data_IF_820719910357
#
_entry.id   IF_820719910357
#
_cell.length_a   1.000
_cell.length_b   1.000
_cell.length_c   1.000
_cell.angle_alpha   90.00
_cell.angle_beta   90.00
_cell.angle_gamma   90.00
#
_symmetry.space_group_name_H-M   'P 1'
#
loop_
_entity.id
_entity.type
_entity.pdbx_description
1 polymer ?
#
# COMPACT_ATOMS: atom_id res chain seq x y z
N UNK A 1 -21.88 -1.20 -14.05
CA UNK A 1 -20.99 -0.70 -14.33
C UNK A 1 -19.86 -1.33 -13.38
N UNK A 2 -19.16 -1.93 -13.49
CA UNK A 2 -18.22 -2.86 -12.87
C UNK A 2 -17.26 -2.30 -11.75
N UNK A 3 -17.03 -3.03 -10.81
CA UNK A 3 -15.60 -2.64 -9.93
C UNK A 3 -14.16 -2.70 -10.95
N UNK A 4 -13.70 -1.50 -11.04
CA UNK A 4 -12.41 -1.60 -11.63
C UNK A 4 -11.47 -1.98 -10.45
N UNK A 5 -11.02 -3.48 -10.31
CA UNK A 5 -10.19 -3.99 -9.57
C UNK A 5 -8.69 -3.88 -10.46
N UNK A 6 -7.46 -3.22 -10.44
CA UNK A 6 -6.33 -3.18 -11.08
C UNK A 6 -5.18 -3.72 -10.52
N UNK A 7 -4.79 -4.62 -10.79
CA UNK A 7 -3.41 -4.82 -9.74
C UNK A 7 -2.64 -5.31 -10.89
N UNK A 8 -1.47 -3.98 -10.94
CA UNK A 8 -0.14 -3.60 -11.51
C UNK A 8 1.20 -4.58 -10.85
N UNK A 9 1.71 -5.72 -11.53
CA UNK A 9 2.74 -6.19 -11.01
C UNK A 9 3.99 -5.73 -11.70
N UNK A 10 4.81 -5.54 -11.51
CA UNK A 10 5.92 -4.76 -12.25
C UNK A 10 7.31 -5.62 -11.30
N UNK A 11 8.08 -6.81 -12.18
CA UNK A 11 9.25 -7.16 -11.66
C UNK A 11 9.39 -8.00 -10.35
N UNK A 12 10.32 -9.28 -10.60
CA UNK A 12 10.45 -10.09 -9.31
C UNK A 12 11.85 -9.58 -8.24
N UNK A 13 11.29 -9.99 -7.05
CA UNK A 13 12.33 -10.04 -5.79
C UNK A 13 13.40 -8.96 -5.42
N UNK A 14 12.29 -7.89 -5.32
CA UNK A 14 12.60 -6.40 -4.77
C UNK A 14 12.90 -6.65 -3.09
N UNK A 15 14.24 -6.42 -2.39
CA UNK A 15 14.15 -6.49 -1.09
C UNK A 15 14.51 -4.89 -0.62
N UNK A 16 15.48 -3.78 -0.33
CA UNK A 16 15.29 -2.66 -0.37
C UNK A 16 14.44 -1.97 -1.52
N UNK A 17 14.01 -1.39 -1.58
CA UNK A 17 12.97 -0.16 -2.82
C UNK A 17 12.49 1.17 -2.34
N UNK A 18 12.68 1.85 -3.57
CA UNK A 18 11.44 2.95 -3.66
C UNK A 18 10.97 2.70 -4.76
N UNK A 19 9.27 2.40 -4.96
CA UNK A 19 8.23 2.74 -5.74
C UNK A 19 7.84 3.98 -5.56
N UNK A 20 7.76 4.49 -7.07
CA UNK A 20 7.41 6.14 -7.19
C UNK A 20 6.03 5.96 -8.42
N UNK A 21 5.26 6.76 -8.50
CA UNK A 21 4.18 7.05 -9.68
C UNK A 21 3.16 8.24 -9.23
N UNK A 22 2.84 8.40 -10.82
CA UNK A 22 1.67 9.50 -10.42
C UNK A 22 0.42 8.94 -10.22
N UNK A 23 -0.72 9.15 -8.99
CA UNK A 23 -1.53 8.76 -9.29
C UNK A 23 -2.80 10.25 -9.44
N UNK A 24 -3.67 9.31 -10.07
CA UNK A 24 -5.12 10.44 -10.39
C UNK A 24 -6.16 9.42 -9.91
N UNK A 25 -6.92 10.29 -8.64
CA UNK A 25 -7.93 9.59 -8.16
C UNK A 25 -9.24 10.50 -8.74
N UNK A 26 -10.06 10.07 -9.76
CA UNK A 26 -11.03 10.68 -10.51
C UNK A 26 -12.48 10.45 -9.22
N UNK A 27 -12.32 9.52 -8.45
CA UNK A 27 -13.51 9.26 -7.43
C UNK A 27 -13.55 7.81 -7.02
N UNK A 28 -14.58 8.21 -5.54
CA UNK A 28 -14.85 6.75 -5.23
C UNK A 28 -16.05 5.79 -6.24
N UNK A 29 -16.12 4.84 -6.25
CA UNK A 29 -17.03 3.83 -6.29
C UNK A 29 -17.94 2.69 -5.45
N UNK A 30 -19.15 2.23 -6.19
CA UNK A 30 -19.79 1.38 -5.07
C UNK A 30 -20.81 0.73 -6.12
N UNK A 31 -20.65 -0.13 -5.61
CA UNK A 31 -21.87 -1.28 -6.18
C UNK A 31 -22.65 -1.96 -4.97
N UNK A 32 -23.52 -2.85 -5.75
CA UNK A 32 -24.32 -4.11 -4.45
C UNK A 32 -23.24 -5.53 -4.42
N UNK A 33 -22.74 -5.69 -5.14
CA UNK A 33 -21.27 -6.56 -5.30
C UNK A 33 -19.97 -6.11 -4.61
N UNK A 34 -20.04 -4.69 -4.39
CA UNK A 34 -18.49 -3.91 -4.08
C UNK A 34 -19.07 -3.17 -3.00
N UNK A 35 -20.04 -3.13 -1.70
CA UNK A 35 -20.27 -2.06 -0.94
C UNK A 35 -18.74 -1.16 -0.82
N UNK A 36 -19.30 0.11 0.16
CA UNK A 36 -18.14 0.99 0.05
C UNK A 36 -18.08 0.52 1.45
N UNK A 37 -16.36 0.57 1.89
CA UNK A 37 -16.03 0.10 3.16
C UNK A 37 -14.55 1.15 3.08
N UNK A 38 -14.45 1.75 4.47
CA UNK A 38 -13.31 2.56 4.94
C UNK A 38 -12.05 2.55 4.04
N UNK A 39 -11.47 1.36 3.48
CA UNK A 39 -10.00 0.90 2.98
C UNK A 39 -10.58 0.83 1.35
N UNK A 40 -11.19 1.43 1.13
CA UNK A 40 -11.39 1.65 -0.52
C UNK A 40 -10.77 3.04 -0.87
N UNK A 41 -9.71 2.59 -1.84
CA UNK A 41 -8.96 3.61 -2.46
C UNK A 41 -8.11 3.58 -3.22
N UNK A 42 -6.53 3.37 -2.77
CA UNK A 42 -5.36 3.11 -3.53
C UNK A 42 -4.52 2.22 -2.60
N UNK A 43 -3.73 1.40 -2.68
CA UNK A 43 -2.79 0.69 -1.85
C UNK A 43 -1.34 0.05 -3.27
N UNK A 44 0.23 0.43 -2.14
CA UNK A 44 1.23 0.42 -2.84
C UNK A 44 1.16 -1.33 -2.21
N UNK A 45 1.46 -2.55 -2.46
CA UNK A 45 2.18 -3.40 -2.04
C UNK A 45 3.63 -3.16 -1.64
N UNK A 46 4.40 -3.93 -0.91
CA UNK A 46 5.60 -4.05 -0.89
C UNK A 46 6.03 -5.72 -0.30
N UNK A 47 7.23 -5.93 -0.55
CA UNK A 47 7.75 -7.29 -0.64
C UNK A 47 6.25 -8.37 -0.09
N UNK A 48 5.56 -8.36 -1.12
CA UNK A 48 4.70 -9.28 -1.60
C UNK A 48 5.60 -10.43 -1.89
N UNK A 49 5.22 -11.32 -0.99
CA UNK A 49 5.39 -13.03 -0.89
C UNK A 49 4.35 -13.73 -2.06
N UNK A 50 3.23 -13.47 -1.01
CA UNK A 50 1.90 -14.11 -1.45
C UNK A 50 0.58 -13.09 -1.31
N UNK A 51 -0.63 -13.24 -1.34
CA UNK A 51 -1.69 -13.32 -1.53
C UNK A 51 -2.02 -12.54 0.71
N UNK A 52 -1.07 -13.50 1.12
CA UNK A 52 -1.47 -14.01 2.53
C UNK A 52 0.38 -13.37 3.42
N UNK A 53 1.20 -12.91 2.95
CA UNK A 53 2.27 -12.25 3.40
C UNK A 53 2.63 -10.98 2.17
N UNK A 54 2.64 -9.60 2.98
CA UNK A 54 3.16 -8.56 2.65
C UNK A 54 2.89 -7.42 2.92
N UNK A 55 3.76 -6.04 3.11
CA UNK A 55 3.51 -4.72 3.12
C UNK A 55 2.42 -4.09 2.61
N UNK A 56 1.82 -2.95 2.87
CA UNK A 56 0.44 -2.54 2.65
C UNK A 56 0.59 -0.91 2.92
N UNK A 57 0.51 -0.32 1.95
CA UNK A 57 0.74 1.68 2.29
C UNK A 57 -0.53 1.82 1.40
N UNK A 58 -1.70 2.21 2.18
CA UNK A 58 -2.79 2.87 1.57
C UNK A 58 -2.76 4.23 2.03
N UNK A 59 -3.29 4.96 0.47
CA UNK A 59 -3.48 6.30 0.05
C UNK A 59 -4.49 6.75 -0.57
N UNK A 60 -5.62 7.91 -0.72
CA UNK A 60 -6.64 8.17 -0.89
C UNK A 60 -7.92 7.54 -0.78
N UNK A 61 -7.74 7.05 0.99
CA UNK A 61 -9.15 6.20 1.62
C UNK A 61 -10.07 6.72 1.61
N UNK A 62 -10.94 6.39 1.44
CA UNK A 62 -12.75 6.45 1.75
C UNK A 62 -12.90 7.19 2.83
N UNK A 63 -12.26 7.03 3.77
CA UNK A 63 -12.43 7.40 5.23
C UNK A 63 -11.34 8.86 5.27
N UNK A 64 -10.75 8.92 4.08
CA UNK A 64 -9.29 10.17 4.06
C UNK A 64 -8.22 9.92 5.10
N UNK A 65 -7.81 8.56 5.15
CA UNK A 65 -6.51 8.09 6.39
C UNK A 65 -5.39 7.70 5.04
N UNK A 66 -4.24 7.79 5.95
CA UNK A 66 -3.50 6.55 5.60
C UNK A 66 -2.78 6.12 6.30
N UNK A 67 -2.42 4.47 5.64
CA UNK A 67 -2.31 3.64 6.92
C UNK A 67 -1.24 2.77 6.31
N UNK A 68 -0.21 2.33 6.94
CA UNK A 68 0.91 1.50 6.71
C UNK A 68 0.36 0.07 7.50
N UNK A 69 -0.18 -1.10 6.69
CA UNK A 69 -0.07 -2.49 7.42
C UNK A 69 0.95 -3.64 7.12
N UNK A 70 0.85 -4.73 7.62
CA UNK A 70 1.53 -5.89 7.16
C UNK A 70 0.48 -6.89 7.62
N UNK A 71 0.12 -8.08 6.26
CA UNK A 71 -0.37 -8.98 6.02
C UNK A 71 0.56 -10.57 6.85
N UNK A 72 0.06 -10.92 7.22
CA UNK A 72 0.30 -12.82 7.17
C UNK A 72 -0.29 -13.43 7.36
N UNK A 73 -0.03 -14.58 7.21
CA UNK A 73 -0.89 -16.12 7.23
C UNK A 73 -2.06 -16.30 8.46
N UNK A 74 -2.92 -16.74 8.31
CA UNK A 74 -3.59 -16.93 9.72
C UNK A 74 -4.96 -16.20 9.68
N UNK A 75 -5.53 -15.57 9.03
CA UNK A 75 -6.88 -14.95 9.15
C UNK A 75 -8.16 -15.27 7.92
N UNK A 76 -9.13 -14.51 8.25
CA UNK A 76 -10.47 -14.12 7.65
C UNK A 76 -10.14 -13.46 5.94
N UNK A 77 -9.07 -12.47 6.30
CA UNK A 77 -9.35 -12.30 4.33
C UNK A 77 -8.35 -12.97 3.85
N UNK A 78 -8.75 -13.43 3.08
CA UNK A 78 -8.16 -14.54 2.00
C UNK A 78 -7.03 -14.93 2.37
N UNK A 79 -7.22 -15.48 3.73
CA UNK A 79 -5.88 -16.62 3.98
C UNK A 79 -5.47 -15.74 5.29
N UNK A 80 -5.05 -14.55 5.40
CA UNK A 80 -4.22 -13.54 6.18
C UNK A 80 -4.99 -12.76 6.56
N UNK A 81 -4.24 -12.04 8.24
CA UNK A 81 -4.92 -11.41 9.14
C UNK A 81 -3.76 -9.86 8.89
N UNK A 82 -4.58 -8.71 8.75
CA UNK A 82 -4.09 -7.55 8.80
C UNK A 82 -3.66 -6.67 10.02
N UNK A 83 -2.43 -6.48 10.21
CA UNK A 83 -1.96 -5.54 11.57
C UNK A 83 -1.38 -4.14 10.96
N UNK A 84 -2.13 -3.26 12.04
CA UNK A 84 -1.62 -1.70 11.94
C UNK A 84 -0.19 -1.63 12.40
N UNK A 85 0.86 -1.32 11.23
CA UNK A 85 2.12 -0.78 11.34
C UNK A 85 1.79 0.65 11.81
N UNK A 86 1.63 1.49 11.34
CA UNK A 86 1.45 2.79 11.92
C UNK A 86 0.09 3.53 12.35
N UNK A 87 -0.11 4.88 12.93
CA UNK A 87 -0.76 5.09 13.15
C UNK A 87 -1.60 5.49 12.13
N UNK A 88 -3.19 5.40 11.82
CA UNK A 88 -3.71 6.02 11.59
C UNK A 88 -3.88 7.34 11.04
N UNK A 89 -3.09 7.77 9.91
CA UNK A 89 -3.26 9.71 9.80
C UNK A 89 -4.34 10.42 8.91
N UNK A 90 -4.61 11.40 9.42
CA UNK A 90 -5.69 12.10 8.32
C UNK A 90 -4.93 12.72 7.23
N UNK A 91 -5.37 12.18 5.78
CA UNK A 91 -4.76 12.79 4.24
C UNK A 91 -5.85 12.98 3.32
N UNK A 92 -6.52 14.05 3.36
CA UNK A 92 -7.25 14.49 2.58
C UNK A 92 -7.10 14.63 1.12
N UNK A 93 -8.23 13.51 0.36
CA UNK A 93 -8.02 13.22 -1.14
C UNK A 93 -8.29 14.24 -1.85
N UNK A 94 -7.28 14.44 -2.59
CA UNK A 94 -7.22 15.35 -3.90
C UNK A 94 -7.96 14.74 -4.88
N UNK A 95 -9.07 14.73 -5.02
CA UNK A 95 -9.86 13.95 -6.11
C UNK A 95 -9.42 15.06 -7.19
N UNK A 96 -9.46 14.13 -9.17
CA UNK A 96 -9.56 14.81 -9.99
C UNK A 96 -8.07 15.67 -9.87
N UNK A 97 -7.12 15.41 -9.06
CA UNK A 97 -5.80 16.04 -9.64
C UNK A 97 -4.90 14.84 -9.14
N UNK A 98 -3.74 15.28 -10.28
CA UNK A 98 -2.56 13.99 -10.54
C UNK A 98 -1.86 14.53 -9.39
N UNK A 99 -1.66 13.72 -8.50
CA UNK A 99 -0.62 13.66 -6.80
C UNK A 99 0.78 12.98 -7.32
N UNK A 100 2.10 13.15 -6.96
CA UNK A 100 2.98 12.17 -6.69
C UNK A 100 3.24 11.41 -5.92
N UNK A 101 3.12 9.81 -5.57
CA UNK A 101 3.00 8.92 -4.89
C UNK A 101 4.42 8.45 -4.70
N UNK A 102 5.46 8.19 -3.73
CA UNK A 102 6.45 7.20 -3.17
C UNK A 102 6.14 6.31 -1.93
N UNK A 103 6.15 5.41 -2.18
CA UNK A 103 6.48 4.13 -0.92
C UNK A 103 8.09 3.53 -0.79
N UNK A 104 8.44 3.79 0.17
CA UNK A 104 9.64 2.65 0.10
C UNK A 104 9.51 1.68 1.37
N UNK A 105 10.41 0.78 1.43
CA UNK A 105 10.29 -0.16 2.02
C UNK A 105 12.42 -0.70 2.20
N UNK A 106 12.78 -0.73 3.38
CA UNK A 106 14.21 -0.84 3.85
C UNK A 106 14.77 -2.08 5.13
N UNK A 107 15.52 -2.64 5.04
CA UNK A 107 15.59 -3.76 5.86
C UNK A 107 16.87 -2.71 6.72
N UNK A 108 17.03 -2.62 8.15
CA UNK A 108 17.94 -2.02 8.87
C UNK A 108 18.81 -3.04 9.49
N UNK A 109 19.78 -2.47 9.94
CA UNK A 109 20.84 -3.38 10.24
C UNK A 109 20.97 -3.87 12.03
N UNK A 110 19.76 -3.22 12.75
CA UNK A 110 18.68 -4.20 13.59
C UNK A 110 18.18 -5.67 12.84
N UNK A 111 17.82 -5.44 12.10
CA UNK A 111 16.85 -6.51 11.40
C UNK A 111 15.13 -6.24 11.28
N UNK A 112 15.09 -4.49 11.70
CA UNK A 112 13.81 -4.56 11.67
C UNK A 112 13.43 -3.52 10.29
N UNK A 113 12.27 -3.58 9.78
CA UNK A 113 12.16 -3.28 8.28
C UNK A 113 10.91 -1.99 8.36
N UNK A 114 11.88 -0.72 8.05
CA UNK A 114 10.94 0.27 7.61
C UNK A 114 10.40 0.86 6.32
N UNK A 115 9.21 1.00 6.58
CA UNK A 115 8.43 1.48 5.51
C UNK A 115 7.81 2.66 5.30
N UNK A 116 7.81 3.40 4.60
CA UNK A 116 7.17 4.86 4.38
C UNK A 116 6.67 5.26 3.21
N UNK A 117 6.00 6.29 3.26
CA UNK A 117 4.67 6.62 2.48
C UNK A 117 4.58 8.23 2.17
N UNK A 118 5.06 8.82 1.50
CA UNK A 118 5.17 10.13 0.68
C UNK A 118 3.59 10.61 -0.21
N UNK A 119 3.31 11.59 -0.16
CA UNK A 119 2.28 12.04 -0.88
C UNK A 119 2.67 13.55 -1.42
N UNK A 120 2.96 13.97 -3.17
CA UNK A 120 3.80 15.41 -3.12
C UNK A 120 5.01 15.52 -2.85
N UNK A 121 5.93 14.51 -2.06
CA UNK A 121 7.34 14.64 -1.41
C UNK A 121 6.94 15.05 0.06
N UNK A 122 5.75 14.78 0.81
CA UNK A 122 5.44 15.11 2.38
C UNK A 122 5.00 13.59 2.34
N UNK A 123 6.27 13.46 4.06
CA UNK A 123 5.88 11.85 4.18
C UNK A 123 4.41 12.05 5.24
N UNK A 124 3.48 11.12 4.69
CA UNK A 124 2.56 11.22 5.49
C UNK A 124 2.14 9.56 5.73
N UNK A 125 2.72 8.54 6.24
CA UNK A 125 2.89 7.56 7.06
C UNK A 125 4.47 7.18 6.60
N UNK A 126 4.76 6.54 8.03
CA UNK A 126 6.16 6.26 8.47
C UNK A 126 5.85 4.85 9.62
N UNK A 127 6.34 3.41 9.34
CA UNK A 127 6.54 2.57 9.74
C UNK A 127 7.83 2.13 10.27
N UNK A 128 7.88 1.27 11.47
CA UNK A 128 8.80 0.25 11.39
C UNK A 128 8.39 -1.05 11.99
N UNK A 129 8.65 -1.81 10.83
CA UNK A 129 8.30 -3.16 11.97
C UNK A 129 9.74 -4.02 12.38
N UNK A 130 9.20 -4.20 13.46
CA UNK A 130 10.40 -4.88 14.54
C UNK A 130 10.26 -6.21 14.76
N UNK A 131 8.86 -6.49 14.61
CA UNK A 131 8.31 -7.93 15.36
C UNK A 131 7.47 -7.75 16.11
N UNK A 132 7.04 -6.81 16.92
CA UNK A 132 6.35 -7.01 17.85
C UNK A 132 4.66 -6.86 17.04
N UNK A 133 4.59 -6.54 16.58
CA UNK A 133 3.43 -6.55 15.64
C UNK A 133 3.22 -7.67 14.90
N UNK A 134 2.14 -8.30 14.33
CA UNK A 134 1.77 -9.55 13.44
C UNK A 134 2.88 -10.39 13.17
N UNK A 135 4.04 -10.44 13.59
CA UNK A 135 5.34 -11.41 13.95
C UNK A 135 6.04 -11.02 13.13
N UNK A 136 7.40 -11.66 13.13
CA UNK A 136 8.90 -11.26 12.75
C UNK A 136 8.70 -10.92 11.37
N UNK A 137 9.57 -9.68 10.90
CA UNK A 137 9.29 -8.51 9.60
C UNK A 137 10.00 -9.61 8.52
N UNK A 138 9.15 -9.34 7.28
CA UNK A 138 9.05 -9.53 6.16
C UNK A 138 10.01 -9.00 5.37
N UNK A 139 11.29 -10.01 5.87
CA UNK A 139 12.45 -9.56 5.13
C UNK A 139 13.03 -10.55 3.39
N UNK A 140 12.38 -11.57 3.39
CA UNK A 140 12.17 -12.14 1.90
C UNK A 140 12.37 -10.56 1.10
N UNK A 141 13.18 -11.24 -0.13
CA UNK A 141 12.47 -10.44 -1.39
C UNK A 141 11.47 -10.79 -1.53
N UNK A 142 10.63 -9.84 -2.11
CA UNK A 142 9.34 -10.12 -3.04
C UNK A 142 9.40 -8.93 -4.08
N UNK A 143 7.84 -9.19 -4.52
CA UNK A 143 7.07 -8.37 -5.82
C UNK A 143 6.57 -7.11 -4.80
N UNK A 144 6.81 -5.98 -6.32
CA UNK A 144 5.96 -4.46 -5.80
C UNK A 144 5.09 -4.16 -6.81
N UNK A 145 3.97 -3.44 -6.12
CA UNK A 145 2.63 -3.38 -6.73
C UNK A 145 2.17 -2.51 -6.42
N UNK A 146 0.44 -2.45 -7.01
CA UNK A 146 -0.73 -0.85 -6.90
C UNK A 146 -2.04 -2.03 -6.76
N UNK A 147 -2.85 -1.91 -6.26
CA UNK A 147 -4.22 -2.10 -5.89
C UNK A 147 -5.05 -0.75 -6.03
N UNK A 148 -5.95 -0.98 -6.72
CA UNK A 148 -7.35 0.00 -6.21
C UNK A 148 -8.90 -0.88 -6.07
N UNK A 149 -9.13 -0.20 -4.89
CA UNK A 149 -10.41 -0.91 -4.53
C UNK A 149 -11.16 0.25 -4.44
N UNK A 150 -12.69 0.05 -5.00
CA UNK A 150 -13.90 1.03 -5.46
C UNK A 150 -13.89 2.38 -5.61
N UNK A 151 -12.58 2.82 -6.87
CA UNK A 151 -11.79 4.11 -7.13
C UNK A 151 -11.64 3.72 -8.76
N UNK A 152 -11.88 5.23 -9.38
CA UNK A 152 -11.41 5.01 -10.54
C UNK A 152 -10.09 6.29 -10.39
N UNK A 153 -9.31 5.14 -10.35
CA UNK A 153 -7.59 5.68 -10.08
C UNK A 153 -7.15 5.70 -11.80
N UNK A 154 -5.99 6.31 -11.97
CA UNK A 154 -5.24 6.49 -12.68
C UNK A 154 -3.76 6.72 -12.53
N UNK A 155 -2.80 5.42 -12.93
CA UNK A 155 -1.69 5.80 -13.04
C UNK A 155 -0.43 6.03 -13.95
N UNK A 156 0.91 6.76 -13.97
CA UNK A 156 1.35 7.00 -14.97
C UNK A 156 2.97 6.92 -13.95
N UNK A 157 3.90 7.10 -14.35
CA UNK A 157 5.63 7.11 -14.57
C UNK A 157 5.99 6.07 -13.56
N UNK A 158 5.19 4.99 -13.44
CA UNK A 158 5.49 4.06 -12.41
C UNK A 158 6.91 3.11 -12.69
N UNK A 159 7.78 3.64 -11.89
CA UNK A 159 8.91 3.53 -11.47
C UNK A 159 9.68 3.09 -10.01
N UNK A 160 10.77 1.83 -9.88
CA UNK A 160 11.07 0.95 -9.05
C UNK A 160 12.36 1.12 -9.25
N UNK A 161 13.09 2.01 -7.83
CA UNK A 161 14.50 1.95 -7.76
C UNK A 161 15.35 1.44 -6.39
N UNK A 162 16.01 0.47 -6.73
CA UNK A 162 16.65 -0.23 -5.50
C UNK A 162 17.65 0.62 -4.09
N UNK A 163 17.43 0.64 -3.30
CA UNK A 163 18.18 2.02 -2.26
C UNK A 163 18.44 0.73 -1.17
#
# INVERSE_FOLDING_TARGET
MGSIFFILFILNDFKNVSVTFDLLNEGLTTSASTPAVDWDGVHVFLRYQSEESLYYASINRRDNKVIIKKKVPGGSSNGGTYYNLSTLNSSSVSYGSWQKVKASVKDNSDGSVTIQLFANDKLVASATDNGSVGGAPIRNQGKVGIRADNTNAKFKNFTVTSI
#
